data_IF_376407549641
#
_entry.id   IF_376407549641
#
_cell.length_a   1.000
_cell.length_b   1.000
_cell.length_c   1.000
_cell.angle_alpha   90.00
_cell.angle_beta   90.00
_cell.angle_gamma   90.00
#
_symmetry.space_group_name_H-M   'P 1'
#
loop_
_entity.id
_entity.type
_entity.pdbx_description
1 polymer ?
#
# COMPACT_ATOMS: atom_id res chain seq x y z
N UNK A 1 29.91 0.07 4.60
CA UNK A 1 29.21 1.29 5.22
C UNK A 1 28.31 1.61 4.51
N UNK A 2 26.74 0.84 4.26
CA UNK A 2 25.65 1.70 3.48
C UNK A 2 24.63 1.74 4.36
N UNK A 3 24.54 3.14 4.91
CA UNK A 3 23.02 3.74 5.39
C UNK A 3 22.50 3.16 3.98
N UNK A 4 21.56 2.44 4.81
CA UNK A 4 20.03 2.19 4.06
C UNK A 4 19.12 3.01 4.02
N UNK A 5 19.08 4.38 3.40
CA UNK A 5 18.18 4.82 3.20
C UNK A 5 16.97 4.58 3.28
N UNK A 6 15.54 4.77 3.66
CA UNK A 6 14.58 3.91 3.87
C UNK A 6 13.86 4.53 2.33
N UNK A 7 12.76 3.68 1.57
CA UNK A 7 12.16 4.10 0.53
C UNK A 7 11.17 5.37 0.86
N UNK A 8 10.89 5.66 2.07
CA UNK A 8 10.18 6.46 2.26
C UNK A 8 10.98 8.50 2.10
N UNK A 9 12.78 7.73 2.72
CA UNK A 9 13.37 9.12 2.42
C UNK A 9 13.75 9.47 0.97
N UNK A 10 13.91 8.30 0.39
CA UNK A 10 14.52 8.44 -1.19
C UNK A 10 13.01 8.56 -1.83
N UNK A 11 12.09 8.94 -1.73
CA UNK A 11 10.33 9.67 -2.11
C UNK A 11 10.75 11.03 -1.80
N UNK A 12 11.30 11.44 -0.31
CA UNK A 12 11.39 12.82 -0.01
C UNK A 12 12.18 13.67 -0.73
N UNK A 13 12.98 12.93 -0.97
CA UNK A 13 14.90 13.46 -2.20
C UNK A 13 14.21 13.27 -3.68
N UNK A 14 13.43 12.30 -3.70
CA UNK A 14 13.06 12.15 -5.46
C UNK A 14 11.93 13.71 -5.32
N UNK A 15 11.18 13.60 -4.68
CA UNK A 15 10.27 15.09 -4.77
C UNK A 15 10.81 16.42 -4.92
N UNK A 16 11.88 16.33 -3.52
CA UNK A 16 12.42 17.68 -4.12
C UNK A 16 13.19 18.07 -4.84
N UNK A 17 14.01 16.63 -5.53
CA UNK A 17 14.68 16.62 -6.86
C UNK A 17 14.11 16.84 -8.25
N UNK A 18 12.84 16.86 -7.90
CA UNK A 18 11.69 17.16 -9.34
C UNK A 18 10.99 18.43 -9.14
N UNK A 19 11.62 19.52 -8.08
CA UNK A 19 11.37 20.73 -8.14
C UNK A 19 9.45 21.03 -6.91
N UNK A 20 9.24 19.95 -6.34
CA UNK A 20 8.29 19.40 -5.26
C UNK A 20 6.95 19.33 -5.67
N UNK A 21 6.04 18.72 -5.13
CA UNK A 21 4.61 19.15 -5.85
C UNK A 21 4.14 19.53 -7.15
N UNK A 22 4.29 21.07 -6.82
CA UNK A 22 3.80 21.94 -7.56
C UNK A 22 5.01 22.12 -8.87
N UNK A 23 5.98 21.23 -9.23
CA UNK A 23 6.16 21.16 -10.29
C UNK A 23 6.18 19.86 -11.28
N UNK A 24 5.46 18.86 -10.77
CA UNK A 24 4.75 17.49 -11.08
C UNK A 24 3.36 18.08 -11.86
N UNK A 25 3.39 17.82 -12.84
CA UNK A 25 2.34 17.35 -13.64
C UNK A 25 1.33 16.05 -13.51
N UNK A 26 2.23 15.20 -13.92
CA UNK A 26 2.37 13.75 -14.42
C UNK A 26 3.03 12.55 -13.41
N UNK A 27 2.84 11.67 -12.76
CA UNK A 27 3.68 10.80 -11.88
C UNK A 27 3.39 9.39 -12.23
N UNK A 28 4.02 8.37 -13.30
CA UNK A 28 3.64 7.35 -13.13
C UNK A 28 5.50 6.48 -13.08
N UNK A 29 5.03 5.28 -13.49
CA UNK A 29 5.88 4.04 -13.07
C UNK A 29 5.91 3.15 -13.56
N UNK A 30 6.82 2.42 -14.61
CA UNK A 30 7.32 1.27 -14.98
C UNK A 30 7.95 0.47 -14.03
N UNK A 31 8.13 -0.63 -14.42
CA UNK A 31 8.98 -1.97 -13.89
C UNK A 31 10.28 -1.55 -13.17
N UNK A 32 11.16 -0.68 -13.80
CA UNK A 32 12.30 -0.07 -13.89
C UNK A 32 13.04 1.44 -13.62
N UNK A 33 11.71 2.33 -13.85
CA UNK A 33 12.01 4.05 -14.65
C UNK A 33 10.47 4.61 -13.41
N UNK A 34 10.64 5.82 -12.94
CA UNK A 34 9.74 6.82 -12.94
C UNK A 34 9.28 7.62 -14.00
N UNK A 35 8.24 7.64 -14.44
CA UNK A 35 8.36 8.67 -15.75
C UNK A 35 7.06 10.17 -15.02
N UNK A 36 8.15 11.03 -15.03
CA UNK A 36 7.73 12.46 -14.85
C UNK A 36 7.16 13.28 -15.48
N UNK A 37 6.39 13.72 -15.73
CA UNK A 37 5.99 15.23 -16.11
C UNK A 37 5.81 16.25 -15.47
N UNK A 38 6.79 17.32 -15.51
CA UNK A 38 7.34 18.58 -15.01
C UNK A 38 6.50 19.40 -15.50
N UNK A 39 6.29 20.46 -14.58
CA UNK A 39 6.18 21.95 -15.36
C UNK A 39 7.27 22.83 -16.02
N UNK A 40 8.30 22.71 -15.26
CA UNK A 40 9.03 23.03 -15.53
C UNK A 40 10.39 22.30 -15.24
N UNK A 41 11.39 22.31 -16.43
CA UNK A 41 12.91 21.69 -16.21
C UNK A 41 13.63 21.74 -15.73
N UNK A 42 14.13 23.54 -15.74
CA UNK A 42 15.19 24.33 -14.67
C UNK A 42 14.34 23.84 -12.83
N UNK A 43 13.47 23.65 -12.61
CA UNK A 43 13.28 23.23 -11.00
C UNK A 43 14.03 21.76 -10.80
N UNK A 44 13.89 21.41 -11.86
CA UNK A 44 15.05 19.79 -11.79
C UNK A 44 15.79 19.44 -11.61
N UNK A 45 16.78 19.33 -9.98
CA UNK A 45 17.72 18.79 -9.74
C UNK A 45 18.10 17.18 -10.06
N UNK A 46 19.49 17.04 -11.20
CA UNK A 46 19.85 15.72 -11.02
C UNK A 46 20.78 15.00 -10.52
N UNK A 47 21.42 16.16 -9.92
CA UNK A 47 22.49 16.04 -7.95
C UNK A 47 21.32 14.81 -7.34
N UNK A 48 20.63 15.80 -7.02
CA UNK A 48 19.41 15.37 -5.56
C UNK A 48 19.01 14.04 -5.99
N UNK A 49 18.53 13.92 -7.51
CA UNK A 49 17.74 12.52 -8.13
C UNK A 49 19.10 11.80 -7.68
N UNK A 50 20.17 11.52 -8.40
CA UNK A 50 21.36 10.36 -7.89
C UNK A 50 21.75 10.05 -6.31
N UNK A 51 21.38 11.09 -5.68
CA UNK A 51 21.74 10.84 -3.99
C UNK A 51 20.48 10.49 -3.37
N UNK A 52 19.09 10.27 -4.41
CA UNK A 52 18.04 9.56 -3.63
C UNK A 52 17.85 8.01 -4.62
N UNK A 53 19.45 7.80 -5.04
CA UNK A 53 19.98 6.68 -5.42
C UNK A 53 19.38 6.31 -7.01
N UNK A 54 18.93 6.90 -7.85
CA UNK A 54 18.64 7.26 -9.54
C UNK A 54 20.01 7.03 -10.17
N UNK A 55 19.80 5.70 -10.86
CA UNK A 55 20.88 4.83 -11.77
C UNK A 55 21.05 6.27 -12.47
N UNK A 56 19.93 6.51 -12.99
CA UNK A 56 20.04 7.80 -14.43
C UNK A 56 18.63 8.46 -14.41
N UNK A 57 18.85 9.45 -14.93
CA UNK A 57 17.72 10.62 -15.64
C UNK A 57 18.27 10.98 -16.85
N UNK A 58 16.72 10.84 -18.00
CA UNK A 58 16.49 10.76 -19.39
C UNK A 58 15.65 11.49 -19.13
N UNK A 59 15.83 13.16 -19.67
CA UNK A 59 15.33 13.76 -20.19
C UNK A 59 14.38 13.65 -21.18
N UNK A 60 13.76 13.10 -21.72
CA UNK A 60 12.58 13.00 -22.75
C UNK A 60 12.10 14.37 -23.47
N UNK A 61 11.51 15.31 -23.01
CA UNK A 61 11.18 16.55 -23.83
C UNK A 61 11.59 17.49 -22.36
N UNK A 62 10.85 19.27 -22.69
CA UNK A 62 10.78 20.14 -21.76
C UNK A 62 9.90 19.88 -20.61
N UNK A 63 9.52 18.63 -20.61
CA UNK A 63 8.04 18.56 -19.59
C UNK A 63 8.44 17.05 -19.52
N UNK A 64 8.69 16.41 -19.92
CA UNK A 64 8.86 15.12 -19.28
C UNK A 64 10.17 14.40 -18.99
N UNK A 65 10.34 13.98 -17.82
CA UNK A 65 11.59 13.31 -16.92
C UNK A 65 11.60 12.09 -16.79
N UNK A 66 12.60 10.57 -17.12
CA UNK A 66 12.65 9.45 -16.48
C UNK A 66 13.44 9.55 -15.78
N UNK A 67 13.61 8.92 -14.85
CA UNK A 67 14.34 8.10 -13.50
C UNK A 67 14.83 7.02 -13.13
N UNK A 68 15.35 6.64 -13.82
CA UNK A 68 15.96 5.21 -13.77
C UNK A 68 16.06 4.57 -12.08
N UNK A 69 15.80 3.79 -11.74
CA UNK A 69 15.46 3.45 -9.72
C UNK A 69 15.59 2.20 -9.79
N UNK A 70 15.32 0.80 -10.93
CA UNK A 70 15.57 -0.08 -11.02
C UNK A 70 14.63 -0.83 -10.27
N UNK A 71 14.11 -1.79 -9.55
CA UNK A 71 13.04 -2.42 -9.19
C UNK A 71 12.53 -1.43 -8.14
N UNK A 72 12.94 -0.74 -7.47
CA UNK A 72 12.24 0.15 -6.62
C UNK A 72 11.25 1.10 -7.06
N UNK A 73 11.17 1.51 -8.30
CA UNK A 73 10.42 2.68 -9.31
C UNK A 73 8.94 2.49 -8.75
N UNK A 74 8.11 1.22 -8.75
CA UNK A 74 6.94 1.35 -8.13
C UNK A 74 6.68 0.99 -6.89
N UNK A 75 7.66 1.37 -5.80
CA UNK A 75 7.71 1.37 -4.72
C UNK A 75 7.62 2.39 -4.25
N UNK A 76 8.56 3.57 -5.35
CA UNK A 76 8.92 4.64 -4.67
C UNK A 76 7.40 5.59 -5.26
N UNK A 77 7.01 5.12 -6.29
CA UNK A 77 5.79 5.68 -6.79
C UNK A 77 4.64 6.13 -6.20
N UNK A 78 4.50 4.26 -4.73
CA UNK A 78 3.22 4.64 -4.24
C UNK A 78 3.63 5.16 -3.00
N UNK A 79 5.17 5.27 -2.43
CA UNK A 79 5.22 6.28 -1.31
C UNK A 79 4.79 7.46 -1.96
N UNK A 80 5.48 8.49 -2.83
CA UNK A 80 4.86 9.45 -3.64
C UNK A 80 3.70 10.17 -3.56
N UNK A 81 3.18 9.11 -3.95
CA UNK A 81 1.23 9.65 -4.22
C UNK A 81 0.75 9.18 -2.90
N UNK A 82 1.39 8.48 -1.86
CA UNK A 82 1.06 8.68 -0.48
C UNK A 82 1.23 9.55 0.06
N UNK A 83 1.71 10.45 -0.02
CA UNK A 83 2.22 11.99 0.95
C UNK A 83 1.19 11.98 1.94
N UNK A 84 1.64 11.72 3.07
CA UNK A 84 0.97 12.32 4.88
C UNK A 84 -0.13 11.39 4.28
N UNK A 85 -0.73 10.41 3.76
CA UNK A 85 -1.62 9.73 4.42
C UNK A 85 -1.01 8.01 4.20
N UNK A 86 -1.36 7.09 4.99
CA UNK A 86 -1.82 5.73 5.19
C UNK A 86 -3.06 5.89 4.55
N UNK A 87 -3.18 5.34 3.22
CA UNK A 87 -4.19 5.38 2.33
C UNK A 87 -3.66 5.17 1.01
N UNK A 88 -4.26 4.25 0.09
CA UNK A 88 -4.93 3.03 -0.28
C UNK A 88 -4.35 2.21 -1.12
N UNK A 89 -3.51 1.00 -0.93
CA UNK A 89 -4.22 -0.17 -1.46
C UNK A 89 -4.92 -0.64 -0.66
N UNK A 90 -6.40 -0.92 -1.13
CA UNK A 90 -7.45 -2.19 -0.64
C UNK A 90 -6.48 -2.96 -0.01
N UNK A 91 -5.83 -3.02 0.56
CA UNK A 91 -4.97 -4.14 1.23
C UNK A 91 -6.39 -5.65 1.50
N UNK A 92 -6.17 -6.63 1.23
CA UNK A 92 -6.77 -7.53 1.38
C UNK A 92 -7.68 -7.68 2.78
N UNK A 93 -6.65 -7.08 3.77
CA UNK A 93 -6.93 -6.98 5.75
C UNK A 93 -8.10 -5.95 5.04
N UNK A 94 -8.17 -4.90 4.88
CA UNK A 94 -9.14 -3.62 5.08
C UNK A 94 -10.72 -4.01 3.89
N UNK A 95 -10.26 -4.96 3.01
CA UNK A 95 -11.71 -5.51 2.72
C UNK A 95 -12.17 -6.57 3.53
N UNK A 96 -11.11 -7.26 3.81
CA UNK A 96 -11.56 -8.06 5.35
C UNK A 96 -12.79 -7.19 6.11
N UNK A 97 -11.79 -6.54 6.81
CA UNK A 97 -12.66 -5.50 7.55
C UNK A 97 -13.98 -4.77 7.36
N UNK A 98 -13.88 -4.48 6.17
CA UNK A 98 -15.50 -4.49 5.51
C UNK A 98 -16.38 -4.87 5.73
N UNK A 99 -15.98 -6.81 4.67
CA UNK A 99 -16.43 -7.39 4.41
C UNK A 99 -17.03 -8.46 6.31
N UNK A 100 -16.34 -7.51 7.41
CA UNK A 100 -16.53 -8.09 8.18
C UNK A 100 -17.44 -7.07 9.18
N UNK A 101 -17.98 -5.81 8.43
CA UNK A 101 -18.96 -4.83 8.94
C UNK A 101 -18.27 -3.91 9.68
N UNK A 102 -17.16 -3.79 9.05
CA UNK A 102 -16.31 -2.81 9.82
C UNK A 102 -15.81 -2.69 10.79
N UNK A 103 -14.20 -1.90 11.40
CA UNK A 103 -13.98 -1.42 12.87
C UNK A 103 -15.13 -1.81 14.16
N UNK A 104 -15.79 -0.91 13.76
CA UNK A 104 -17.22 -0.65 14.56
C UNK A 104 -18.04 -2.25 15.08
N UNK A 105 -17.83 -3.31 14.03
CA UNK A 105 -18.40 -4.05 14.18
C UNK A 105 -18.07 -5.46 14.59
N UNK A 106 -16.28 -5.36 14.76
CA UNK A 106 -15.53 -6.33 15.19
C UNK A 106 -15.48 -5.97 16.41
N UNK A 107 -15.87 -7.37 17.43
CA UNK A 107 -15.27 -6.98 19.00
C UNK A 107 -14.33 -7.43 19.53
N UNK A 108 -13.66 -8.77 18.83
CA UNK A 108 -12.78 -9.43 19.17
C UNK A 108 -12.21 -10.26 17.86
N UNK A 109 -11.00 -10.50 17.92
CA UNK A 109 -9.90 -11.00 16.40
C UNK A 109 -9.29 -12.09 17.36
N UNK A 110 -9.30 -13.01 16.49
CA UNK A 110 -8.28 -14.05 17.01
C UNK A 110 -8.18 -15.25 15.92
N UNK A 111 -7.03 -15.85 15.62
CA UNK A 111 -6.59 -16.60 14.81
C UNK A 111 -6.30 -18.27 15.38
N UNK A 112 -6.88 -19.54 15.00
CA UNK A 112 -5.65 -20.61 15.20
C UNK A 112 -4.76 -20.94 14.10
N UNK A 113 -4.33 -22.35 13.74
CA UNK A 113 -3.46 -22.12 12.79
C UNK A 113 -3.89 -21.84 11.17
N UNK A 114 -5.50 -22.40 11.42
CA UNK A 114 -5.72 -22.50 9.43
C UNK A 114 -7.31 -21.24 9.81
N UNK A 115 -7.77 -21.09 10.72
CA UNK A 115 -9.12 -20.13 11.28
C UNK A 115 -9.27 -18.96 11.43
N UNK A 116 -9.25 -17.90 10.86
CA UNK A 116 -9.75 -16.35 11.86
C UNK A 116 -11.55 -16.61 12.60
N UNK A 117 -11.30 -16.33 14.22
CA UNK A 117 -12.00 -16.56 14.96
C UNK A 117 -12.08 -14.84 15.19
N UNK A 118 -13.53 -14.10 14.89
CA UNK A 118 -14.01 -12.85 14.62
C UNK A 118 -15.31 -12.90 15.63
N UNK A 119 -15.33 -12.29 16.75
CA UNK A 119 -16.18 -12.03 17.31
C UNK A 119 -16.64 -10.46 16.81
N UNK A 120 -17.93 -10.82 16.48
CA UNK A 120 -18.96 -9.73 15.73
C UNK A 120 -20.10 -8.92 16.61
N UNK A 121 -20.38 -8.05 16.42
CA UNK A 121 -21.93 -7.55 17.20
C UNK A 121 -23.26 -7.49 16.52
N UNK A 122 -22.86 -7.49 15.00
CA UNK A 122 -23.75 -7.90 13.78
C UNK A 122 -23.63 -8.88 13.02
N UNK A 123 -24.53 -9.86 12.56
CA UNK A 123 -24.18 -10.73 11.96
C UNK A 123 -24.30 -9.79 10.21
N UNK A 124 -25.45 -9.41 9.90
CA UNK A 124 -26.57 -8.67 9.14
C UNK A 124 -25.32 -8.03 8.60
N UNK A 125 -24.16 -7.50 9.04
CA UNK A 125 -23.07 -7.01 8.36
C UNK A 125 -22.14 -7.55 8.06
N UNK A 126 -21.76 -9.01 8.30
CA UNK A 126 -20.75 -9.21 7.68
C UNK A 126 -21.55 -9.89 6.17
N UNK A 127 -20.31 -9.72 5.33
CA UNK A 127 -20.37 -10.46 4.32
C UNK A 127 -19.48 -11.43 3.94
N UNK A 128 -20.36 -12.60 4.10
CA UNK A 128 -19.90 -14.19 3.60
C UNK A 128 -19.15 -14.17 2.45
N UNK A 129 -19.94 -13.70 1.12
CA UNK A 129 -19.27 -13.91 -0.15
C UNK A 129 -17.96 -13.56 -0.29
N UNK A 130 -18.25 -12.03 0.45
CA UNK A 130 -16.92 -10.81 0.00
C UNK A 130 -15.49 -11.83 0.54
N UNK A 131 -15.78 -12.58 2.12
CA UNK A 131 -14.76 -13.12 2.52
C UNK A 131 -14.39 -14.52 1.34
N UNK A 132 -15.49 -14.94 1.20
CA UNK A 132 -15.06 -16.05 0.28
C UNK A 132 -14.38 -15.52 -1.32
N UNK A 133 -14.46 -14.84 -1.77
CA UNK A 133 -13.95 -13.46 -2.93
C UNK A 133 -12.35 -13.14 -2.40
N UNK A 134 -12.35 -12.64 -1.04
CA UNK A 134 -11.03 -12.63 -0.44
C UNK A 134 -10.29 -13.92 0.04
N UNK A 135 -10.37 -14.73 -0.87
CA UNK A 135 -9.96 -16.34 -0.32
C UNK A 135 -9.69 -16.61 0.96
N UNK A 136 -10.94 -16.48 1.60
CA UNK A 136 -11.85 -17.84 2.90
C UNK A 136 -12.04 -18.50 1.46
N UNK A 137 -11.83 -19.89 2.08
CA UNK A 137 -11.91 -21.34 1.95
C UNK A 137 -13.54 -21.90 2.43
N UNK A 138 -13.75 -20.97 3.63
CA UNK A 138 -15.26 -21.10 3.69
C UNK A 138 -15.39 -20.38 5.27
N UNK A 139 -16.73 -20.03 5.02
CA UNK A 139 -16.98 -18.73 6.75
C UNK A 139 -18.05 -19.70 7.11
N UNK A 140 -17.80 -20.31 8.41
CA UNK A 140 -18.81 -21.06 9.45
C UNK A 140 -19.69 -20.00 10.52
N UNK A 141 -20.41 -19.67 10.59
CA UNK A 141 -21.34 -18.88 11.77
C UNK A 141 -21.53 -19.91 12.46
N UNK A 142 -20.54 -19.57 14.14
CA UNK A 142 -21.16 -20.14 15.23
C UNK A 142 -22.09 -19.92 15.95
N UNK A 143 -22.30 -18.30 16.13
CA UNK A 143 -23.66 -17.70 17.14
C UNK A 143 -23.83 -16.29 16.41
N UNK A 144 -24.57 -15.90 16.66
CA UNK A 144 -25.29 -14.34 16.47
C UNK A 144 -23.88 -13.56 16.82
N UNK A 145 -23.08 -13.64 17.46
CA UNK A 145 -21.89 -12.79 17.60
C UNK A 145 -20.39 -13.51 17.08
N UNK A 146 -20.64 -14.66 16.88
CA UNK A 146 -19.24 -15.08 16.49
C UNK A 146 -19.29 -16.60 14.88
N UNK A 147 -18.42 -15.47 14.78
CA UNK A 147 -18.15 -15.98 13.23
C UNK A 147 -16.35 -16.49 13.03
N UNK A 148 -16.70 -17.64 12.13
CA UNK A 148 -15.75 -18.10 11.86
C UNK A 148 -15.21 -18.01 10.32
N UNK A 149 -13.57 -17.92 10.33
CA UNK A 149 -13.19 -17.35 8.86
C UNK A 149 -11.75 -18.50 8.52
N UNK A 150 -12.28 -19.32 7.40
CA UNK A 150 -10.95 -20.64 7.25
C UNK A 150 -10.18 -19.76 6.25
N UNK A 151 -8.82 -19.11 6.53
CA UNK A 151 -8.00 -18.83 5.70
C UNK A 151 -6.99 -19.97 5.12
N UNK A 152 -6.80 -21.40 5.99
CA UNK A 152 -5.71 -22.22 5.70
C UNK A 152 -4.73 -21.05 6.16
N UNK A 153 -3.09 -21.39 6.36
CA UNK A 153 -1.74 -21.50 7.05
C UNK A 153 -1.80 -19.87 6.76
N UNK A 154 -2.27 -19.36 6.17
CA UNK A 154 -2.39 -17.74 6.50
C UNK A 154 -3.19 -17.42 7.29
N UNK A 155 -4.30 -17.54 8.27
CA UNK A 155 -4.92 -17.28 8.97
C UNK A 155 -4.28 -16.02 10.31
N UNK A 156 -3.07 -16.49 10.88
CA UNK A 156 -2.03 -15.74 11.67
C UNK A 156 -1.28 -14.50 11.04
N UNK A 157 -0.76 -14.56 9.98
CA UNK A 157 -0.33 -13.58 9.76
C UNK A 157 -1.85 -12.08 8.95
N UNK A 158 -2.65 -13.12 8.62
CA UNK A 158 -3.71 -11.81 8.44
C UNK A 158 -4.18 -11.27 9.70
N UNK A 159 -4.51 -12.19 10.74
CA UNK A 159 -5.17 -11.30 11.85
C UNK A 159 -3.84 -10.45 12.38
N UNK A 160 -2.52 -10.55 12.20
CA UNK A 160 -1.80 -9.93 13.01
C UNK A 160 -1.50 -8.58 12.05
N UNK A 161 -1.77 -8.24 10.54
CA UNK A 161 -2.37 -7.24 9.90
C UNK A 161 -3.22 -6.64 10.21
N UNK A 162 -4.63 -7.41 10.56
CA UNK A 162 -5.76 -6.91 11.21
C UNK A 162 -5.90 -6.02 12.26
N UNK A 163 -4.91 -6.68 13.42
CA UNK A 163 -4.76 -5.94 14.83
C UNK A 163 -3.99 -4.71 14.47
N UNK A 164 -3.26 -4.22 13.44
CA UNK A 164 -2.35 -3.38 13.28
C UNK A 164 -3.21 -2.30 13.05
N UNK A 165 -4.39 -2.68 12.15
CA UNK A 165 -5.49 -1.51 11.59
C UNK A 165 -6.42 -1.19 12.40
N UNK A 166 -6.76 -1.93 13.58
CA UNK A 166 -8.28 -1.98 14.31
C UNK A 166 -7.72 -1.43 15.76
#
# INVERSE_FOLDING_TARGET
MFGRMTDAEVAKIILRGLGNKENIDSLESCFTRLRVGVKNLDKVNNEVLKEAGALDIVVVDENNVQVVMGTKAPKILEVLNSGDKSQTLSTKEEKIIEALGKKENIDSLESCFTRLRVGVKNLDKVNNNALKELGALDVVVVDENNVQVVMGTKAPKILDELKKLI
#
